data_IF_541942291994
#
_entry.id   IF_541942291994
#
_cell.length_a   1.000
_cell.length_b   1.000
_cell.length_c   1.000
_cell.angle_alpha   90.00
_cell.angle_beta   90.00
_cell.angle_gamma   90.00
#
_symmetry.space_group_name_H-M   'P 1'
#
loop_
_entity.id
_entity.type
_entity.pdbx_description
1 polymer ?
#
# COMPACT_ATOMS: atom_id res chain seq x y z
N UNK A 1 32.34 -3.24 3.24
CA UNK A 1 30.87 -3.06 3.78
C UNK A 1 30.21 -3.34 1.85
N UNK A 2 30.14 -4.76 1.90
CA UNK A 2 29.34 -5.18 0.91
C UNK A 2 27.34 -4.93 0.71
N UNK A 3 26.98 -3.96 0.14
CA UNK A 3 25.81 -3.88 -0.19
C UNK A 3 25.04 -5.00 -1.02
N UNK A 4 24.74 -6.03 -0.30
CA UNK A 4 23.83 -7.08 -0.53
C UNK A 4 22.23 -6.82 -1.28
N UNK A 5 22.62 -5.59 -1.73
CA UNK A 5 21.07 -5.24 -2.32
C UNK A 5 20.61 -5.67 -3.89
N UNK A 6 21.07 -6.94 -3.97
CA UNK A 6 20.04 -7.85 -5.08
C UNK A 6 19.17 -8.53 -4.64
N UNK A 7 17.90 -8.09 -4.73
CA UNK A 7 16.69 -9.35 -5.04
C UNK A 7 15.98 -9.19 -4.23
N UNK A 8 15.72 -8.50 -2.82
CA UNK A 8 14.66 -8.37 -2.17
C UNK A 8 13.14 -7.24 -2.07
N UNK A 9 13.31 -6.40 -3.44
CA UNK A 9 12.01 -5.35 -3.13
C UNK A 9 10.65 -7.05 -3.42
N UNK A 10 10.59 -7.43 -2.86
CA UNK A 10 9.71 -8.44 -2.91
C UNK A 10 8.66 -7.41 -2.65
N UNK A 11 7.65 -6.98 -4.02
CA UNK A 11 6.98 -6.00 -3.88
C UNK A 11 5.47 -6.31 -3.44
N UNK A 12 5.13 -7.50 -2.87
CA UNK A 12 4.37 -8.34 -1.58
C UNK A 12 4.77 -7.49 -0.32
N UNK A 13 5.95 -7.55 -0.64
CA UNK A 13 6.25 -7.27 0.85
C UNK A 13 6.61 -5.73 1.37
N UNK A 14 6.98 -5.21 0.44
CA UNK A 14 6.46 -3.41 0.28
C UNK A 14 5.01 -3.25 0.75
N UNK A 15 4.52 -4.25 -0.36
CA UNK A 15 2.83 -3.45 -0.20
C UNK A 15 2.31 -3.47 1.68
N UNK A 16 2.72 -4.65 2.20
CA UNK A 16 2.29 -5.10 3.54
C UNK A 16 2.72 -4.47 4.36
N UNK A 17 4.01 -4.14 4.37
CA UNK A 17 4.99 -3.15 5.29
C UNK A 17 4.25 -1.48 4.93
N UNK A 18 3.69 -1.22 4.04
CA UNK A 18 2.91 0.27 3.20
C UNK A 18 1.26 0.14 4.43
N UNK A 19 0.66 -1.09 4.49
CA UNK A 19 -0.26 -1.25 4.94
C UNK A 19 -0.56 -1.30 6.25
N UNK A 20 0.97 -1.40 6.98
CA UNK A 20 1.31 -1.93 8.35
C UNK A 20 1.55 -0.11 8.75
N UNK A 21 2.04 0.91 8.13
CA UNK A 21 2.24 1.62 8.21
C UNK A 21 0.97 2.63 8.10
N UNK A 22 0.34 3.02 7.35
CA UNK A 22 -1.06 3.13 7.18
C UNK A 22 -2.07 2.63 8.20
N UNK A 23 -2.07 1.46 8.55
CA UNK A 23 -2.58 1.01 10.32
C UNK A 23 -2.20 1.55 11.50
N UNK A 24 -0.67 1.88 11.57
CA UNK A 24 -0.31 2.82 12.36
C UNK A 24 -0.83 4.17 12.41
N UNK A 25 -0.78 4.75 11.50
CA UNK A 25 -1.39 6.30 11.61
C UNK A 25 -2.69 6.27 11.72
N UNK A 26 -3.22 5.17 11.72
CA UNK A 26 -5.00 5.21 12.00
C UNK A 26 -5.22 5.71 10.81
N UNK A 27 -4.72 5.50 9.83
CA UNK A 27 -5.18 6.29 8.86
C UNK A 27 -6.41 5.27 8.05
N UNK A 28 -7.36 5.58 7.46
CA UNK A 28 -8.71 4.83 6.51
C UNK A 28 -8.28 4.35 5.46
N UNK A 29 -7.86 3.27 5.07
CA UNK A 29 -7.76 3.70 3.40
C UNK A 29 -8.95 2.10 2.80
N UNK A 30 -8.87 2.44 1.57
CA UNK A 30 -9.59 1.39 0.90
C UNK A 30 -8.52 0.64 -0.39
N UNK A 31 -8.60 -0.33 -0.76
CA UNK A 31 -7.88 -0.89 -1.96
C UNK A 31 -8.95 -1.37 -3.04
N UNK A 32 -8.71 -0.38 -4.11
CA UNK A 32 -9.00 -0.37 -4.85
C UNK A 32 -9.05 -1.42 -6.15
N UNK A 33 -7.89 -1.24 -5.94
CA UNK A 33 -6.89 -2.41 -7.12
C UNK A 33 -6.02 -2.86 -7.06
N UNK A 34 -5.26 -4.17 -6.91
CA UNK A 34 -4.35 -4.94 -6.78
C UNK A 34 -4.17 -5.61 -8.46
N UNK A 35 -2.63 -5.03 -8.89
CA UNK A 35 -2.52 -5.62 -10.39
C UNK A 35 -1.10 -5.95 -10.07
N UNK A 36 -1.15 -7.25 -10.69
CA UNK A 36 0.30 -7.75 -11.19
C UNK A 36 0.94 -7.73 -12.46
N UNK A 37 1.88 -6.67 -12.87
CA UNK A 37 2.53 -6.69 -13.90
C UNK A 37 3.50 -7.90 -14.38
N UNK A 38 3.34 -8.04 -15.70
CA UNK A 38 4.16 -9.30 -16.30
C UNK A 38 5.65 -9.27 -16.38
N UNK A 39 6.18 -7.95 -15.99
CA UNK A 39 7.58 -7.35 -15.59
C UNK A 39 8.13 -7.58 -14.38
N UNK A 40 6.89 -8.65 -13.08
CA UNK A 40 7.34 -8.39 -12.05
C UNK A 40 7.09 -7.62 -11.13
N UNK A 41 6.64 -6.16 -11.16
CA UNK A 41 5.90 -5.06 -10.83
C UNK A 41 4.56 -5.34 -9.85
N UNK A 42 4.32 -4.35 -9.14
CA UNK A 42 3.00 -4.61 -8.26
C UNK A 42 2.42 -3.44 -8.06
N UNK A 43 1.01 -3.09 -9.24
CA UNK A 43 0.36 -1.78 -9.28
C UNK A 43 -0.64 -1.88 -8.17
N UNK A 44 -0.89 -1.66 -7.13
CA UNK A 44 -1.78 -1.24 -6.28
C UNK A 44 -2.30 0.43 -6.00
N UNK A 45 -3.56 0.30 -6.28
CA UNK A 45 -4.97 1.26 -6.44
C UNK A 45 -5.04 1.66 -5.49
N UNK A 46 -4.92 2.66 -4.34
CA UNK A 46 -5.84 3.12 -2.98
C UNK A 46 -6.25 4.30 -2.88
N UNK A 47 -7.11 4.24 -2.45
CA UNK A 47 -7.75 5.23 -1.79
C UNK A 47 -7.67 5.81 -0.07
N UNK A 48 -7.02 7.13 0.27
CA UNK A 48 -6.94 7.14 1.37
C UNK A 48 -8.16 8.03 1.85
N UNK A 49 -8.47 7.91 3.31
CA UNK A 49 -9.03 9.20 3.34
C UNK A 49 -8.08 9.37 4.70
N UNK A 50 -7.84 10.96 4.53
CA UNK A 50 -7.06 11.89 5.90
C UNK A 50 -7.85 12.64 6.68
N UNK A 51 -9.01 12.53 5.90
CA UNK A 51 -9.96 13.16 7.11
C UNK A 51 -10.32 12.36 8.47
N UNK A 52 -10.35 12.92 9.53
CA UNK A 52 -10.93 12.27 11.04
C UNK A 52 -12.08 12.12 11.22
N UNK A 53 -12.83 12.90 10.09
CA UNK A 53 -14.60 12.96 10.73
C UNK A 53 -14.82 11.95 9.25
N UNK A 54 -15.85 11.33 10.06
CA UNK A 54 -16.56 10.52 8.88
C UNK A 54 -17.63 11.31 7.86
N UNK A 55 -16.63 11.18 6.83
CA UNK A 55 -17.09 11.61 5.61
C UNK A 55 -18.09 10.55 4.76
N UNK A 56 -19.21 10.48 5.47
CA UNK A 56 -20.49 9.42 5.06
C UNK A 56 -20.60 9.30 3.21
N UNK A 57 -20.67 8.75 2.63
CA UNK A 57 -20.59 8.58 0.94
C UNK A 57 -19.27 8.65 0.00
N UNK A 58 -17.73 9.26 0.72
CA UNK A 58 -16.66 9.18 0.46
C UNK A 58 -15.82 8.10 -0.20
N UNK A 59 -15.92 7.29 0.97
CA UNK A 59 -15.35 5.64 0.87
C UNK A 59 -16.30 5.02 0.66
N UNK A 60 -17.69 4.90 0.13
CA UNK A 60 -18.91 4.13 -0.37
C UNK A 60 -18.10 3.79 -1.42
#
# INVERSE_FOLDING_TARGET
MRFDTANDANPDQEFEMFCQKLDRNKTQYVIEDKKKEPDGSLVVRLRKQYNTYKTTGYMD
#
